data_IF_942350278632
#
_entry.id   IF_942350278632
#
_cell.length_a   1.000
_cell.length_b   1.000
_cell.length_c   1.000
_cell.angle_alpha   90.00
_cell.angle_beta   90.00
_cell.angle_gamma   90.00
#
_symmetry.space_group_name_H-M   'P 1'
#
loop_
_entity.id
_entity.type
_entity.pdbx_description
1 polymer ?
#
# COMPACT_ATOMS: atom_id res chain seq x y z
N UNK A 1 11.20 -5.71 -4.88
CA UNK A 1 10.83 -4.38 -3.23
C UNK A 1 9.91 -5.49 -2.82
N UNK A 2 10.21 -5.92 -1.33
CA UNK A 2 9.51 -7.19 -0.89
C UNK A 2 7.60 -6.31 -0.29
N UNK A 3 7.28 -7.16 -0.05
CA UNK A 3 5.42 -6.93 0.52
C UNK A 3 5.76 -5.70 1.66
N UNK A 4 6.86 -6.52 2.98
CA UNK A 4 7.26 -5.35 3.61
C UNK A 4 7.38 -4.36 3.27
N UNK A 5 8.31 -4.20 2.16
CA UNK A 5 8.70 -2.80 1.67
C UNK A 5 7.91 -1.64 1.01
N UNK A 6 6.40 -2.29 0.06
CA UNK A 6 5.47 -1.61 0.03
C UNK A 6 4.67 -1.29 0.81
N UNK A 7 4.21 -2.14 1.92
CA UNK A 7 3.19 -1.48 2.94
C UNK A 7 4.17 -0.20 3.60
N UNK A 8 5.28 -0.56 3.99
CA UNK A 8 6.15 0.40 4.78
C UNK A 8 6.06 1.80 4.24
N UNK A 9 6.18 1.95 2.77
CA UNK A 9 5.85 2.82 1.73
C UNK A 9 5.02 4.07 1.71
N UNK A 10 3.77 2.63 1.60
CA UNK A 10 2.79 3.16 1.93
C UNK A 10 2.14 3.79 3.21
N UNK A 11 2.51 2.99 3.94
CA UNK A 11 2.21 3.80 5.46
C UNK A 11 2.88 5.15 5.29
N UNK A 12 4.28 4.81 5.21
CA UNK A 12 5.08 6.51 5.31
C UNK A 12 3.98 7.15 4.17
N UNK A 13 3.36 7.27 3.26
CA UNK A 13 2.65 8.16 2.18
C UNK A 13 1.78 8.39 2.81
N UNK A 14 1.11 7.67 3.83
CA UNK A 14 -0.40 7.98 4.23
C UNK A 14 -1.54 7.08 3.79
N UNK A 15 -1.30 6.18 2.84
CA UNK A 15 -2.29 5.37 2.56
C UNK A 15 -2.59 4.34 3.42
N UNK A 16 -1.39 3.46 3.53
CA UNK A 16 -1.70 2.23 5.10
C UNK A 16 -1.64 2.32 6.01
N UNK A 17 -2.58 1.87 7.02
CA UNK A 17 -3.16 2.24 7.68
C UNK A 17 -3.07 0.88 8.51
N UNK A 18 -2.77 -0.30 8.14
CA UNK A 18 -2.30 -1.27 8.83
C UNK A 18 -1.07 -2.00 9.26
N UNK A 19 -0.53 -3.01 10.21
CA UNK A 19 0.31 -3.69 10.22
C UNK A 19 1.41 -3.72 9.34
N UNK A 20 2.62 -3.35 9.29
CA UNK A 20 3.70 -3.71 8.37
C UNK A 20 4.01 -5.36 9.00
N UNK A 21 3.31 -6.07 8.58
CA UNK A 21 3.66 -8.07 8.57
C UNK A 21 3.88 -8.45 7.27
N UNK A 22 3.79 -8.42 6.23
CA UNK A 22 4.29 -8.82 4.78
C UNK A 22 3.53 -9.52 4.50
N UNK A 23 2.14 -9.58 5.19
CA UNK A 23 1.50 -10.46 4.25
C UNK A 23 0.33 -8.91 3.48
N UNK A 24 -0.20 -9.66 2.00
CA UNK A 24 -0.67 -8.72 1.27
C UNK A 24 -2.22 -9.25 1.60
N UNK A 25 -2.96 -8.37 2.19
CA UNK A 25 -4.35 -8.71 2.58
C UNK A 25 -5.25 -7.78 2.22
N UNK A 26 -6.47 -7.08 2.39
CA UNK A 26 -7.17 -6.58 1.81
C UNK A 26 -6.94 -4.34 2.21
N UNK A 27 -6.23 -4.85 2.65
CA UNK A 27 -5.74 -3.16 3.97
C UNK A 27 -4.57 -2.50 2.88
N UNK A 28 -3.39 -3.85 2.34
CA UNK A 28 -2.36 -3.57 1.43
C UNK A 28 -3.31 -2.81 0.59
N UNK A 29 -3.82 -3.75 -0.01
CA UNK A 29 -4.65 -3.50 -1.77
C UNK A 29 -5.53 -2.18 -2.09
N UNK A 30 -6.69 -1.97 -0.95
CA UNK A 30 -6.65 -0.87 -1.00
C UNK A 30 -6.39 0.47 -0.77
N UNK A 31 -4.86 0.16 0.04
CA UNK A 31 -4.14 1.36 0.32
C UNK A 31 -2.88 1.46 -0.73
N UNK A 32 -3.05 0.49 -1.64
CA UNK A 32 -2.40 0.60 -3.40
C UNK A 32 -3.22 0.98 -4.17
N UNK A 33 -4.27 0.89 -4.18
CA UNK A 33 -6.06 1.34 -5.09
C UNK A 33 -5.66 2.89 -4.99
N UNK A 34 -5.97 2.88 -3.98
CA UNK A 34 -5.68 4.71 -3.78
C UNK A 34 -4.88 5.11 -4.07
N UNK A 35 -3.27 4.89 -3.90
CA UNK A 35 -2.29 5.47 -4.36
C UNK A 35 -2.21 5.89 -5.97
N UNK A 36 -2.75 4.38 -6.52
CA UNK A 36 -2.50 4.50 -8.15
C UNK A 36 -3.35 5.40 -8.38
N UNK A 37 -4.97 5.22 -7.64
CA UNK A 37 -5.42 6.38 -8.49
C UNK A 37 -5.32 7.90 -8.11
N UNK A 38 -4.99 7.90 -7.26
CA UNK A 38 -4.48 9.74 -6.59
C UNK A 38 -3.50 9.82 -7.64
N UNK A 39 -2.68 8.98 -8.24
CA UNK A 39 -1.24 9.43 -8.92
C UNK A 39 -1.57 9.37 -10.99
N UNK A 40 -2.98 8.78 -10.55
CA UNK A 40 -3.13 8.52 -12.16
C UNK A 40 -2.72 7.49 -12.35
N UNK A 41 -2.22 6.45 -11.90
CA UNK A 41 -1.89 5.07 -12.52
C UNK A 41 -2.35 3.92 -12.26
N UNK A 42 -2.30 3.13 -13.35
CA UNK A 42 -3.17 2.45 -14.00
C UNK A 42 -3.21 0.95 -12.87
N UNK A 43 -4.85 0.30 -12.51
CA UNK A 43 -4.69 -0.25 -11.53
C UNK A 43 -4.19 -1.57 -12.29
#
# INVERSE_FOLDING_TARGET
MTIKQKQCLLLYLGYYTGAVDGIWGDNSRCATEAFQRNYGLTV
#
